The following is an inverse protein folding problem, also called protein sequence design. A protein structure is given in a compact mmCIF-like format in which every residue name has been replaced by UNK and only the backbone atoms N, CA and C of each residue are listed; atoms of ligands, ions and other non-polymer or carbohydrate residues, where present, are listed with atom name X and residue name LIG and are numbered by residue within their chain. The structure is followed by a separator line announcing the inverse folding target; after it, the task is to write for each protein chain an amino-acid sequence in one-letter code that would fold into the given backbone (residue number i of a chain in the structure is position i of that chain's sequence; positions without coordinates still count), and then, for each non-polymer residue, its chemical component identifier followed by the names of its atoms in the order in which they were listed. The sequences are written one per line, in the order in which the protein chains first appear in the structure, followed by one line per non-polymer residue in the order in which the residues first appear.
data_IF_650209554838
#
_entry.id   IF_650209554838
#
_cell.length_a   1.000
_cell.length_b   1.000
_cell.length_c   1.000
_cell.angle_alpha   90.00
_cell.angle_beta   90.00
_cell.angle_gamma   90.00
#
_symmetry.space_group_name_H-M   'P 1'
#
loop_
_entity.id
_entity.type
_entity.pdbx_description
1 polymer ?
#
# COMPACT_ATOMS: atom_id res chain seq x y z
N UNK A 1 0.97 16.97 -13.32
CA UNK A 1 1.95 16.59 -12.73
C UNK A 1 1.61 15.69 -11.32
N UNK A 2 2.00 14.52 -11.16
CA UNK A 2 1.50 13.81 -9.63
C UNK A 2 2.78 14.49 -8.91
N UNK A 3 2.58 14.09 -7.04
CA UNK A 3 3.68 14.94 -6.44
C UNK A 3 4.29 13.67 -6.38
N UNK A 4 5.50 14.11 -5.88
CA UNK A 4 6.64 12.76 -6.20
C UNK A 4 6.77 12.50 -4.51
N UNK A 5 7.21 11.65 -3.83
CA UNK A 5 7.20 11.05 -2.72
C UNK A 5 8.65 11.92 -2.12
N UNK A 6 8.80 12.02 -0.74
CA UNK A 6 9.22 12.81 -0.08
C UNK A 6 10.40 12.03 0.94
N UNK A 7 9.44 10.63 1.42
CA UNK A 7 9.47 10.19 2.55
C UNK A 7 8.57 9.19 2.76
N UNK A 8 9.38 7.87 3.02
CA UNK A 8 8.43 6.87 3.50
C UNK A 8 8.85 6.50 4.67
N UNK A 9 8.74 6.09 5.88
CA UNK A 9 8.77 5.20 7.35
C UNK A 9 7.99 4.21 7.52
N UNK A 10 9.15 3.09 7.86
CA UNK A 10 8.88 1.43 7.61
C UNK A 10 9.31 1.70 9.58
N UNK A 11 8.15 0.52 9.80
CA UNK A 11 8.13 0.14 11.29
C UNK A 11 7.94 -1.78 11.55
N UNK A 12 8.92 -2.11 11.40
CA UNK A 12 8.21 -3.83 12.02
C UNK A 12 7.87 -4.01 13.00
N UNK A 13 6.44 -4.00 13.17
CA UNK A 13 5.86 -4.10 14.26
C UNK A 13 5.91 -5.66 15.42
N UNK A 14 6.26 -6.38 14.46
CA UNK A 14 6.75 -7.98 14.88
C UNK A 14 7.54 -8.95 13.94
N UNK A 15 8.37 -9.61 15.06
CA UNK A 15 9.13 -10.73 14.91
C UNK A 15 10.76 -9.92 15.70
N UNK A 16 11.77 -10.58 15.10
CA UNK A 16 13.15 -10.09 15.76
C UNK A 16 13.81 -8.77 15.65
N UNK A 17 13.34 -8.32 14.72
CA UNK A 17 13.87 -6.83 14.17
C UNK A 17 13.35 -5.74 15.00
N UNK A 18 14.54 -4.69 15.37
CA UNK A 18 14.33 -3.59 15.96
C UNK A 18 13.13 -3.31 15.11
N UNK A 19 12.13 -2.51 16.73
CA UNK A 19 10.57 -1.87 16.25
C UNK A 19 11.16 -0.35 15.93
N UNK A 20 12.49 -0.40 15.45
CA UNK A 20 12.98 1.46 15.43
C UNK A 20 11.99 1.74 13.91
N UNK A 21 11.66 3.06 13.70
CA UNK A 21 11.29 3.65 12.57
C UNK A 21 12.60 3.52 11.84
N UNK A 22 12.39 3.06 10.18
CA UNK A 22 13.53 3.65 9.32
C UNK A 22 13.13 4.32 8.43
N UNK A 23 13.56 5.56 8.43
CA UNK A 23 12.90 6.37 6.93
C UNK A 23 13.77 6.57 5.83
N UNK A 24 13.31 6.67 4.65
CA UNK A 24 13.56 6.49 2.80
C UNK A 24 13.20 7.34 2.16
N UNK A 25 13.95 7.58 1.01
CA UNK A 25 13.46 8.54 0.56
C UNK A 25 12.40 8.05 -0.94
N UNK A 26 12.35 6.83 -1.17
CA UNK A 26 11.75 6.51 -2.73
C UNK A 26 11.64 4.93 -2.52
N UNK A 27 10.26 4.60 -2.94
CA UNK A 27 9.72 3.57 -3.18
C UNK A 27 10.66 2.24 -3.22
N UNK A 28 11.48 2.58 -4.12
CA UNK A 28 12.56 1.38 -4.26
C UNK A 28 13.45 1.27 -2.74
N UNK A 29 13.71 2.21 -2.33
CA UNK A 29 14.51 2.15 -0.92
C UNK A 29 13.65 1.43 0.17
N UNK A 30 12.54 1.88 0.26
CA UNK A 30 11.39 1.06 0.74
C UNK A 30 11.27 -0.30 0.65
N UNK A 31 10.96 -0.89 -0.86
CA UNK A 31 11.01 -2.49 -1.12
C UNK A 31 12.61 -2.79 -0.69
N UNK A 32 13.44 -2.21 -0.65
CA UNK A 32 15.03 -2.62 -0.16
C UNK A 32 14.81 -3.42 1.02
N UNK A 33 14.32 -2.42 2.08
CA UNK A 33 14.50 -2.25 3.52
C UNK A 33 13.26 -3.37 3.66
N UNK A 34 12.37 -3.50 3.11
CA UNK A 34 11.54 -4.74 2.99
C UNK A 34 11.90 -5.91 2.93
N UNK A 35 12.45 -6.51 1.84
CA UNK A 35 13.06 -6.97 1.75
C UNK A 35 14.33 -7.34 2.57
N UNK A 36 15.71 -6.71 2.82
CA UNK A 36 15.70 -6.88 4.09
C UNK A 36 15.14 -7.65 5.40
N UNK A 37 13.97 -7.40 5.54
CA UNK A 37 13.35 -7.67 6.88
C UNK A 37 12.68 -8.80 6.47
N UNK A 38 12.42 -9.33 4.94
CA UNK A 38 11.42 -10.56 4.14
C UNK A 38 12.39 -11.74 4.93
N UNK A 39 13.70 -11.70 4.94
CA UNK A 39 14.79 -12.64 5.41
C UNK A 39 14.31 -13.76 6.34
N UNK A 40 14.00 -12.52 7.56
CA UNK A 40 13.90 -13.43 8.93
C UNK A 40 11.74 -13.42 9.11
N UNK A 41 10.96 -13.35 8.22
CA UNK A 41 10.12 -13.75 8.28
C UNK A 41 9.69 -15.50 8.10
N UNK A 42 8.23 -15.55 8.85
CA UNK A 42 8.20 -16.69 8.94
C UNK A 42 7.88 -17.53 7.26
N UNK A 43 8.16 -18.68 6.84
CA UNK A 43 8.30 -19.22 5.94
C UNK A 43 7.39 -20.43 5.67
N UNK A 44 6.35 -20.03 6.73
CA UNK A 44 5.08 -21.16 6.47
C UNK A 44 3.86 -20.63 5.68
N UNK A 45 4.02 -19.50 4.95
CA UNK A 45 2.20 -18.94 4.79
C UNK A 45 2.15 -18.09 5.47
N UNK A 46 2.53 -17.84 6.74
CA UNK A 46 2.38 -16.68 7.47
C UNK A 46 3.13 -15.77 7.50
N UNK A 47 2.84 -13.89 7.80
CA UNK A 47 3.38 -12.83 7.72
C UNK A 47 3.84 -12.22 9.14
N UNK A 48 4.71 -11.23 9.15
CA UNK A 48 5.08 -10.32 9.88
C UNK A 48 4.16 -8.77 9.55
N UNK A 49 3.86 -8.23 10.33
CA UNK A 49 3.41 -6.77 10.40
C UNK A 49 4.04 -5.53 10.37
N UNK A 50 4.22 -5.09 9.18
CA UNK A 50 5.18 -3.68 9.14
C UNK A 50 4.04 -2.50 9.54
N UNK A 51 4.31 -1.47 9.41
CA UNK A 51 3.48 -0.04 9.91
C UNK A 51 4.31 0.56 8.76
N UNK A 52 3.92 1.20 7.93
CA UNK A 52 4.78 2.51 7.00
C UNK A 52 3.76 3.65 7.07
N UNK A 53 3.97 5.07 6.70
CA UNK A 53 4.12 6.26 6.34
C UNK A 53 4.69 6.54 5.51
N UNK A 54 3.89 7.34 4.38
CA UNK A 54 4.08 8.00 3.23
C UNK A 54 4.43 9.60 3.28
N UNK A 55 4.82 10.29 2.85
CA UNK A 55 4.76 11.83 2.49
C UNK A 55 5.31 12.18 1.09
N UNK A 56 4.49 12.76 0.50
CA UNK A 56 4.75 13.27 -0.83
C UNK A 56 5.14 14.97 -1.02
N UNK A 57 5.34 15.50 -1.58
CA UNK A 57 5.90 16.98 -2.21
C UNK A 57 4.27 17.67 -1.35
N UNK A 58 3.13 17.07 -2.31
CA UNK A 58 2.53 18.39 -1.72
C UNK A 58 1.93 18.25 -0.43
N UNK A 59 2.81 17.75 0.67
CA UNK A 59 1.99 17.30 2.24
C UNK A 59 0.80 16.83 2.27
N UNK A 60 0.83 15.40 1.06
CA UNK A 60 -0.18 14.56 1.39
C UNK A 60 0.47 13.68 1.95
N UNK A 61 -0.08 12.97 2.88
CA UNK A 61 -0.14 12.02 3.73
C UNK A 61 -0.54 10.49 3.81
N UNK A 62 -0.27 9.59 3.98
CA UNK A 62 -0.44 7.88 3.91
C UNK A 62 0.16 7.05 4.61
N UNK A 63 -0.97 6.46 5.63
CA UNK A 63 -0.13 5.41 6.88
C UNK A 63 -1.07 4.29 6.14
N UNK A 64 -0.54 3.05 6.87
CA UNK A 64 -1.19 1.83 6.80
C UNK A 64 -0.15 0.50 7.24
N UNK A 65 -0.77 -0.70 6.88
CA UNK A 65 -0.06 -1.90 7.38
C UNK A 65 0.37 -2.79 6.34
N UNK A 66 1.71 -3.03 6.39
CA UNK A 66 1.65 -4.09 5.38
C UNK A 66 2.52 -5.38 5.90
N UNK A 67 1.50 -6.36 5.14
CA UNK A 67 2.12 -7.77 5.89
C UNK A 67 3.26 -8.30 5.00
N UNK A 68 3.96 -8.47 5.39
CA UNK A 68 5.31 -8.85 5.24
C UNK A 68 5.73 -10.43 5.02
N UNK A 69 5.67 -11.06 3.83
CA UNK A 69 5.88 -12.90 4.02
C UNK A 69 7.42 -12.65 3.66
N UNK A 70 7.84 -13.93 3.47
CA UNK A 70 9.47 -14.21 3.35
C UNK A 70 9.34 -14.33 1.90
N UNK A 71 10.75 -13.83 1.56
CA UNK A 71 11.03 -13.44 0.47
C UNK A 71 11.01 -14.44 -0.57
N UNK A 72 10.73 -15.88 -0.57
CA UNK A 72 10.53 -16.77 -1.30
C UNK A 72 9.24 -17.08 -1.55
N UNK A 73 8.28 -16.52 -0.72
CA UNK A 73 6.84 -16.51 -1.00
C UNK A 73 6.55 -15.34 -1.63
N UNK A 74 6.66 -14.01 -1.24
CA UNK A 74 6.24 -12.74 -2.02
C UNK A 74 7.47 -11.87 -2.30
N UNK A 75 8.11 -11.34 -2.91
CA UNK A 75 8.69 -9.79 -2.85
C UNK A 75 8.14 -8.70 -2.81
N UNK A 76 9.17 -8.00 -1.99
CA UNK A 76 8.01 -6.46 -1.66
C UNK A 76 7.59 -5.83 -2.95
N UNK A 77 6.42 -5.13 -2.54
CA UNK A 77 6.22 -4.06 -3.30
C UNK A 77 4.87 -2.97 -2.57
N UNK A 78 5.53 -2.28 -2.02
CA UNK A 78 5.06 -0.88 -1.09
C UNK A 78 4.14 -0.26 -2.02
N UNK A 79 4.56 0.12 -2.71
CA UNK A 79 3.79 0.54 -3.89
C UNK A 79 2.35 0.46 -4.40
N UNK A 80 2.83 -1.25 -4.79
CA UNK A 80 1.55 -2.12 -5.64
C UNK A 80 0.40 -2.14 -4.30
N UNK A 81 1.06 -2.26 -2.89
CA UNK A 81 -0.06 -2.24 -1.87
C UNK A 81 -1.13 -1.55 -1.56
N UNK A 82 -0.25 -0.19 -2.08
CA UNK A 82 -1.05 0.98 -1.73
C UNK A 82 -2.02 1.33 -2.68
N UNK A 83 -1.45 1.00 -4.19
CA UNK A 83 -2.44 1.29 -5.25
C UNK A 83 -3.59 -0.22 -5.25
N UNK A 84 -3.33 -0.98 -4.93
CA UNK A 84 -4.19 -2.26 -4.46
C UNK A 84 -5.88 -1.64 -3.76
N UNK A 85 -5.22 -0.77 -2.37
CA UNK A 85 -6.28 -0.92 -1.44
C UNK A 85 -6.66 0.49 -2.24
N UNK A 86 -6.19 1.30 -3.00
CA UNK A 86 -6.90 2.79 -3.98
C UNK A 86 -7.73 2.13 -4.77
N UNK A 87 -7.61 1.02 -5.62
CA UNK A 87 -7.99 -0.09 -6.95
C UNK A 87 -9.25 -0.28 -6.07
N UNK A 88 -9.54 -1.05 -5.12
CA UNK A 88 -10.37 -1.24 -4.33
C UNK A 88 -11.37 -0.18 -3.77
N UNK A 89 -10.67 0.88 -3.08
CA UNK A 89 -11.91 1.85 -2.69
C UNK A 89 -12.28 2.54 -3.85
N UNK A 90 -11.87 2.63 -4.98
CA UNK A 90 -11.98 3.35 -6.01
C UNK A 90 -12.73 3.21 -7.43
N UNK A 91 -13.56 1.56 -6.98
CA UNK A 91 -14.19 0.92 -8.13
C UNK A 91 -13.30 0.23 -9.09
N UNK A 92 -11.62 0.16 -9.17
CA UNK A 92 -10.81 0.14 -10.45
C UNK A 92 -10.61 -1.22 -10.43
N UNK A 93 -10.51 -2.17 -9.08
CA UNK A 93 -10.66 -3.66 -8.77
C UNK A 93 -11.78 -3.74 -8.32
N UNK A 94 -12.25 -5.20 -8.96
CA UNK A 94 -13.35 -5.56 -7.60
C UNK A 94 -13.07 -7.08 -7.30
N UNK A 95 -12.73 -7.73 -5.92
CA UNK A 95 -12.65 -8.92 -5.66
C UNK A 95 -13.04 -10.24 -6.08
N UNK A 96 -13.12 -10.72 -6.37
CA UNK A 96 -13.42 -12.08 -6.96
C UNK A 96 -14.68 -12.82 -6.42
N UNK A 97 -14.65 -12.54 -5.15
CA UNK A 97 -15.52 -13.09 -4.00
C UNK A 97 -17.03 -12.53 -4.21
N UNK A 98 -17.09 -11.07 -4.66
CA UNK A 98 -18.33 -9.94 -4.13
C UNK A 98 -18.62 -9.96 -6.08
N UNK A 99 -20.12 -9.90 -5.50
CA UNK A 99 -20.96 -9.40 -6.74
C UNK A 99 -20.94 -8.17 -7.44
N UNK A 100 -21.08 -7.97 -8.45
CA UNK A 100 -20.66 -6.41 -8.95
C UNK A 100 -21.55 -5.46 -8.00
N UNK A 101 -23.24 -5.78 -7.84
CA UNK A 101 -23.91 -4.90 -6.79
C UNK A 101 -23.68 -4.88 -5.67
N UNK A 102 -23.41 -5.90 -4.94
CA UNK A 102 -22.90 -5.91 -3.67
C UNK A 102 -21.83 -5.14 -3.56
N UNK A 103 -20.53 -5.24 -4.75
CA UNK A 103 -19.36 -4.16 -3.78
C UNK A 103 -19.71 -2.65 -4.32
N UNK A 104 -20.61 -2.48 -5.62
CA UNK A 104 -21.42 -1.31 -5.47
C UNK A 104 -22.03 -0.53 -3.96
N UNK A 105 -22.69 -1.22 -3.64
CA UNK A 105 -23.24 -0.91 -2.37
C UNK A 105 -22.18 -0.97 -1.04
N UNK A 106 -21.46 -1.70 -1.24
CA UNK A 106 -19.82 -1.61 -0.14
C UNK A 106 -19.33 -0.57 -0.38
N UNK A 107 -19.61 0.14 -1.83
CA UNK A 107 -18.91 1.60 -1.86
C UNK A 107 -19.25 2.69 -1.77
N UNK A 108 -20.34 2.41 -1.51
CA UNK A 108 -21.72 3.77 -1.26
C UNK A 108 -22.07 3.82 0.31
N UNK A 109 -21.51 2.40 0.80
CA UNK A 109 -21.56 2.65 2.11
C UNK A 109 -20.20 3.60 2.79
N UNK A 110 -19.72 3.58 1.77
CA UNK A 110 -17.84 4.17 2.18
C UNK A 110 -17.59 5.58 1.99
N UNK A 111 -18.19 6.22 1.32
CA UNK A 111 -18.19 7.47 0.43
C UNK A 111 -17.22 8.34 0.95
N UNK A 112 -16.73 8.49 1.81
CA UNK A 112 -15.81 9.68 2.31
C UNK A 112 -14.39 8.59 2.29
N UNK A 113 -14.39 7.77 2.28
CA UNK A 113 -12.98 6.44 2.18
C UNK A 113 -12.85 6.52 0.92
N UNK A 114 -13.88 6.38 -0.26
CA UNK A 114 -13.39 6.02 -1.71
C UNK A 114 -13.02 7.87 -2.13
N UNK A 115 -13.23 8.66 -1.72
CA UNK A 115 -13.17 9.98 -1.78
C UNK A 115 -11.76 10.41 -1.86
N UNK A 116 -11.28 9.88 0.00
CA UNK A 116 -9.72 10.14 0.21
C UNK A 116 -8.79 9.18 -0.28
N UNK A 117 -9.02 8.14 -1.53
CA UNK A 117 -8.61 7.36 -2.38
C UNK A 117 -8.49 7.79 -3.38
N UNK A 118 -9.63 8.67 -4.32
CA UNK A 118 -9.80 9.22 -5.52
C UNK A 118 -8.54 10.34 -5.20
N UNK A 119 -8.52 11.05 -4.52
CA UNK A 119 -7.77 12.00 -3.81
C UNK A 119 -5.92 11.85 -4.16
N UNK A 120 -6.07 10.49 -3.66
CA UNK A 120 -4.65 9.42 -3.70
C UNK A 120 -4.28 9.56 -4.52
N UNK A 121 -4.80 8.91 -5.92
CA UNK A 121 -4.94 8.36 -6.93
C UNK A 121 -4.48 9.40 -8.22
N UNK A 122 -5.02 10.78 -7.59
CA UNK A 122 -5.13 11.62 -8.82
C UNK A 122 -3.55 12.51 -8.48
N UNK A 123 -3.52 12.75 -7.07
CA UNK A 123 -2.51 13.93 -6.83
C UNK A 123 -0.98 13.23 -6.10
N UNK A 124 -0.80 11.86 -6.21
CA UNK A 124 0.39 11.45 -5.40
C UNK A 124 1.14 10.27 -6.52
N UNK A 125 2.16 10.48 -5.97
CA UNK A 125 2.93 9.42 -7.51
C UNK A 125 3.05 8.14 -7.13
N UNK A 126 2.44 7.05 -7.78
CA UNK A 126 2.36 5.46 -6.45
C UNK A 126 3.20 4.63 -7.64
N UNK A 127 4.38 4.82 -8.30
CA UNK A 127 4.63 4.49 -9.13
C UNK A 127 4.41 3.75 -10.32
N UNK A 128 3.28 4.00 -11.38
CA UNK A 128 2.81 3.72 -12.30
C UNK A 128 2.13 4.58 -13.42
N UNK A 129 2.45 4.28 -14.40
CA UNK A 129 2.44 5.92 -15.49
C UNK A 129 0.67 5.54 -15.49
N UNK A 130 -0.40 4.72 -15.70
CA UNK A 130 -1.53 4.91 -15.68
C UNK A 130 -2.24 4.06 -14.45
N UNK A 131 -3.37 4.44 -14.46
CA UNK A 131 -4.11 3.80 -13.28
C UNK A 131 -5.30 3.26 -14.09
N UNK A 132 -5.89 1.88 -13.65
CA UNK A 132 -7.12 1.33 -14.46
C UNK A 132 -8.43 2.45 -14.42
N UNK A 133 -9.13 1.89 -15.33
CA UNK A 133 -10.34 2.41 -15.61
C UNK A 133 -11.13 2.27 -14.06
N UNK A 134 -12.55 3.21 -14.41
CA UNK A 134 -13.55 2.31 -13.51
C UNK A 134 -14.12 1.62 -13.56
N UNK A 135 -14.92 0.61 -12.78
CA UNK A 135 -16.12 -0.55 -13.24
C UNK A 135 -17.03 -0.13 -13.61
N UNK A 136 -17.35 0.71 -12.85
CA UNK A 136 -18.82 1.43 -13.00
C UNK A 136 -18.84 3.00 -12.53
#
# INVERSE_FOLDING_TARGET
MKAAVTKIRLRRAEGLTSLQWVAVGSWAAADSQLRAWANTAPKGGAYDKCDFEVEWESGAQYQGRYDLKHWQVESPDLAAHVRCNAYFYTARHQPSHMTRAGYAAFLAGHQSVCERYERLLQWCDLDVGAHPAKLF
#
